data_IF_671492024823
#
_entry.id   IF_671492024823
#
_cell.length_a   1.000
_cell.length_b   1.000
_cell.length_c   1.000
_cell.angle_alpha   90.00
_cell.angle_beta   90.00
_cell.angle_gamma   90.00
#
_symmetry.space_group_name_H-M   'P 1'
#
loop_
_entity.id
_entity.type
_entity.pdbx_description
1 polymer ?
#
# COMPACT_ATOMS: atom_id res chain seq x y z
N UNK A 1 -17.02 -3.66 -32.01
CA UNK A 1 -17.11 -5.30 -30.67
C UNK A 1 -15.83 -5.00 -29.91
N UNK A 2 -14.67 -5.00 -30.91
CA UNK A 2 -13.20 -4.77 -29.86
C UNK A 2 -12.74 -4.43 -28.62
N UNK A 3 -13.40 -2.72 -29.10
CA UNK A 3 -13.18 -1.91 -27.54
C UNK A 3 -14.39 -2.20 -26.62
N UNK A 4 -14.95 -2.40 -26.70
CA UNK A 4 -16.47 -3.02 -25.26
C UNK A 4 -15.47 -4.15 -24.98
N UNK A 5 -14.99 -5.41 -25.64
CA UNK A 5 -14.43 -6.44 -24.70
C UNK A 5 -13.10 -6.09 -24.36
N UNK A 6 -12.57 -5.34 -24.63
CA UNK A 6 -11.18 -5.00 -23.96
C UNK A 6 -11.17 -3.97 -22.93
N UNK A 7 -13.01 -3.39 -22.56
CA UNK A 7 -12.84 -2.81 -21.40
C UNK A 7 -13.72 -3.59 -20.29
N UNK A 8 -14.49 -4.69 -20.79
CA UNK A 8 -15.32 -5.46 -20.13
C UNK A 8 -14.15 -6.53 -19.96
N UNK A 9 -13.08 -7.04 -20.05
CA UNK A 9 -11.95 -7.90 -19.78
C UNK A 9 -11.22 -7.41 -18.97
N UNK A 10 -10.54 -5.98 -18.89
CA UNK A 10 -10.22 -5.25 -17.99
C UNK A 10 -11.43 -4.71 -16.64
N UNK A 11 -12.27 -4.81 -16.70
CA UNK A 11 -13.39 -5.24 -15.69
C UNK A 11 -13.58 -6.17 -15.20
N UNK A 12 -13.41 -7.22 -15.65
CA UNK A 12 -13.67 -8.63 -15.49
C UNK A 12 -12.85 -9.24 -14.49
N UNK A 13 -11.13 -8.57 -14.71
CA UNK A 13 -10.10 -8.61 -14.23
C UNK A 13 -9.87 -7.78 -13.04
N UNK A 14 -10.71 -6.42 -12.88
CA UNK A 14 -10.65 -5.66 -11.58
C UNK A 14 -11.48 -6.68 -10.48
N UNK A 15 -12.54 -6.96 -11.23
CA UNK A 15 -13.44 -7.77 -10.14
C UNK A 15 -13.06 -9.05 -9.54
N UNK A 16 -12.60 -9.50 -10.87
CA UNK A 16 -12.44 -11.31 -10.54
C UNK A 16 -11.59 -11.54 -9.33
N UNK A 17 -10.48 -10.26 -9.32
CA UNK A 17 -9.39 -10.29 -8.64
C UNK A 17 -9.38 -9.31 -7.35
N UNK A 18 -10.32 -8.90 -6.99
CA UNK A 18 -10.73 -8.49 -5.59
C UNK A 18 -10.69 -10.04 -4.62
N UNK A 19 -9.37 -9.74 -3.69
CA UNK A 19 -9.21 -10.69 -2.64
C UNK A 19 -10.05 -11.04 -1.68
N UNK A 20 -11.21 -12.45 -1.41
CA UNK A 20 -11.67 -12.43 -0.55
C UNK A 20 -11.44 -11.89 1.08
N UNK A 21 -12.12 -11.30 1.65
CA UNK A 21 -11.95 -11.19 3.06
C UNK A 21 -11.63 -12.14 4.19
N UNK A 22 -10.07 -12.38 3.60
CA UNK A 22 -9.51 -13.43 5.36
C UNK A 22 -9.14 -12.44 6.28
N UNK A 23 -10.80 -12.10 6.85
CA UNK A 23 -10.42 -12.40 8.18
C UNK A 23 -10.34 -13.70 9.02
N UNK A 24 -9.58 -13.89 9.67
CA UNK A 24 -9.78 -15.43 10.65
C UNK A 24 -8.75 -16.28 10.43
N UNK A 25 -7.81 -16.75 9.92
CA UNK A 25 -6.86 -17.98 10.18
C UNK A 25 -5.41 -17.73 10.31
N UNK A 26 -5.16 -16.83 10.21
CA UNK A 26 -3.49 -16.24 11.18
C UNK A 26 -3.29 -16.59 12.12
N UNK A 27 -3.81 -17.03 13.13
CA UNK A 27 -3.51 -17.29 14.82
C UNK A 27 -2.43 -18.46 15.02
N UNK A 28 -2.31 -19.53 13.96
CA UNK A 28 -1.16 -19.98 14.30
C UNK A 28 0.00 -20.23 13.20
N UNK A 29 0.48 -19.58 12.54
CA UNK A 29 1.82 -19.61 12.11
C UNK A 29 3.12 -18.93 12.38
N UNK A 30 4.47 -19.46 13.26
CA UNK A 30 5.13 -18.01 13.54
C UNK A 30 5.70 -17.27 12.07
N UNK A 31 5.87 -16.43 12.59
CA UNK A 31 5.94 -15.25 11.09
C UNK A 31 7.75 -15.73 10.84
N UNK A 32 7.46 -16.59 10.34
CA UNK A 32 9.01 -16.80 9.67
C UNK A 32 8.94 -15.61 8.68
N UNK A 33 10.24 -14.98 8.47
CA UNK A 33 11.28 -14.43 7.63
C UNK A 33 11.09 -14.80 6.25
N UNK A 34 9.87 -14.07 5.95
CA UNK A 34 9.28 -14.18 4.52
C UNK A 34 11.00 -13.68 3.70
N UNK A 35 11.67 -14.45 2.61
CA UNK A 35 12.81 -14.27 2.28
C UNK A 35 12.20 -13.15 1.16
N UNK A 36 12.96 -11.64 0.86
CA UNK A 36 12.71 -11.13 0.06
C UNK A 36 12.63 -11.33 -1.58
N UNK A 37 12.67 -12.28 -2.06
CA UNK A 37 12.54 -13.42 -2.87
C UNK A 37 11.30 -13.11 -3.39
N UNK A 38 10.04 -13.75 -2.37
CA UNK A 38 8.74 -13.79 -2.56
C UNK A 38 7.47 -12.92 -2.97
N UNK A 39 8.48 -11.49 -3.30
CA UNK A 39 8.09 -10.05 -3.87
C UNK A 39 8.11 -10.51 -5.11
N UNK A 40 8.75 -11.45 -5.93
CA UNK A 40 9.29 -11.28 -7.08
C UNK A 40 8.01 -12.06 -7.74
N UNK A 41 7.37 -13.03 -7.26
CA UNK A 41 6.48 -13.87 -7.64
C UNK A 41 5.06 -13.35 -8.43
N UNK A 42 4.68 -12.63 -7.32
CA UNK A 42 3.22 -11.67 -8.63
C UNK A 42 4.25 -11.31 -9.44
N UNK A 43 4.96 -10.44 -9.56
CA UNK A 43 5.83 -9.77 -11.06
C UNK A 43 5.62 -11.16 -11.66
N UNK A 44 6.68 -12.30 -11.87
CA UNK A 44 6.71 -13.15 -12.72
C UNK A 44 5.46 -14.08 -13.35
N UNK A 45 4.26 -14.13 -12.14
CA UNK A 45 3.02 -14.79 -12.70
C UNK A 45 2.14 -13.30 -13.41
N UNK A 46 2.41 -12.27 -13.39
CA UNK A 46 2.12 -11.30 -13.69
C UNK A 46 2.37 -11.42 -15.31
N UNK A 47 4.12 -11.56 -15.32
CA UNK A 47 4.29 -11.38 -16.58
C UNK A 47 4.54 -12.56 -17.72
N UNK A 48 4.04 -13.53 -17.34
CA UNK A 48 3.44 -14.90 -17.85
C UNK A 48 2.43 -14.46 -18.12
N UNK A 49 1.43 -14.11 -17.66
CA UNK A 49 -0.13 -13.60 -17.78
C UNK A 49 -0.02 -12.73 -19.29
N UNK A 50 1.27 -11.82 -19.03
CA UNK A 50 1.47 -11.01 -20.18
C UNK A 50 1.39 -11.59 -21.53
N UNK A 51 2.49 -12.59 -21.39
CA UNK A 51 3.14 -13.97 -22.49
C UNK A 51 2.01 -14.12 -23.30
N UNK A 52 1.31 -14.85 -22.31
CA UNK A 52 0.16 -15.30 -22.29
C UNK A 52 -1.15 -14.73 -23.40
N UNK A 53 -1.04 -13.42 -22.84
CA UNK A 53 -2.54 -12.75 -23.40
C UNK A 53 -1.50 -12.28 -24.49
N UNK A 54 -0.53 -11.68 -24.90
CA UNK A 54 0.48 -11.30 -26.08
C UNK A 54 0.02 -12.61 -27.43
N UNK A 55 0.55 -13.59 -26.53
CA UNK A 55 0.62 -15.01 -27.50
C UNK A 55 -0.96 -15.67 -28.10
N UNK A 56 -2.09 -15.62 -27.37
CA UNK A 56 -3.29 -15.80 -27.54
C UNK A 56 -4.00 -14.76 -28.13
N UNK A 57 -3.60 -13.43 -28.17
CA UNK A 57 -3.81 -12.36 -28.98
C UNK A 57 -3.26 -12.30 -30.24
N UNK A 58 -2.03 -12.34 -30.59
CA UNK A 58 -1.51 -12.60 -31.75
C UNK A 58 -2.07 -14.03 -32.39
N UNK A 59 -2.62 -15.19 -32.04
CA UNK A 59 -2.96 -16.47 -32.89
C UNK A 59 -4.45 -16.31 -33.13
N UNK A 60 -5.51 -15.33 -32.30
CA UNK A 60 -6.77 -15.48 -32.74
C UNK A 60 -6.86 -13.88 -33.63
N UNK A 61 -6.28 -12.93 -33.60
CA UNK A 61 -6.21 -11.60 -34.40
C UNK A 61 -5.40 -11.41 -35.02
N UNK A 62 -4.25 -11.51 -35.45
CA UNK A 62 -3.59 -11.09 -35.94
C UNK A 62 -2.50 -10.09 -35.18
N UNK A 63 -1.82 -9.31 -35.93
CA UNK A 63 -0.56 -8.35 -35.60
C UNK A 63 -1.76 -7.01 -34.64
N UNK A 64 -2.73 -6.52 -35.03
CA UNK A 64 -3.76 -5.88 -34.12
C UNK A 64 -4.38 -6.79 -32.77
N UNK A 65 -4.21 -7.96 -33.01
CA UNK A 65 -4.80 -8.38 -31.68
C UNK A 65 -3.44 -8.96 -30.52
N UNK A 66 -2.32 -8.79 -31.33
CA UNK A 66 -1.36 -8.63 -30.53
C UNK A 66 -0.80 -7.30 -30.10
N UNK A 67 -0.86 -6.71 -30.28
CA UNK A 67 -0.70 -4.79 -29.81
C UNK A 67 -1.57 -4.72 -28.44
N UNK A 68 -3.06 -5.12 -28.78
CA UNK A 68 -4.16 -4.72 -27.72
C UNK A 68 -3.82 -5.51 -26.57
N UNK A 69 -3.46 -7.17 -26.93
CA UNK A 69 -3.14 -7.71 -25.70
C UNK A 69 -2.06 -7.68 -25.00
N UNK A 70 -0.80 -6.83 -25.39
CA UNK A 70 0.22 -6.59 -24.72
C UNK A 70 0.21 -5.55 -24.00
N UNK A 71 -0.20 -4.10 -24.52
CA UNK A 71 -0.88 -2.39 -23.90
C UNK A 71 -2.13 -3.13 -23.06
N UNK A 72 -2.78 -4.18 -22.94
CA UNK A 72 -4.38 -4.02 -21.78
C UNK A 72 -3.17 -5.13 -21.10
N UNK A 73 -2.69 -6.05 -21.00
CA UNK A 73 -1.80 -6.92 -20.04
C UNK A 73 -0.90 -5.94 -19.10
N UNK A 74 0.09 -5.29 -20.06
CA UNK A 74 1.07 -3.93 -19.51
C UNK A 74 0.21 -3.47 -18.56
N UNK A 75 -0.82 -2.45 -19.01
CA UNK A 75 -1.72 -1.69 -17.72
C UNK A 75 -2.20 -2.04 -16.66
N UNK A 76 -2.70 -3.95 -16.57
CA UNK A 76 -3.29 -4.61 -15.96
C UNK A 76 -2.29 -4.89 -14.90
N UNK A 77 -1.22 -5.75 -15.32
CA UNK A 77 0.22 -5.65 -14.34
C UNK A 77 0.69 -4.77 -13.40
N UNK A 78 0.74 -3.27 -14.34
CA UNK A 78 1.76 -2.34 -13.36
C UNK A 78 0.03 -1.62 -12.44
N UNK A 79 -1.06 -1.72 -13.31
CA UNK A 79 -2.13 -1.66 -11.79
C UNK A 79 -2.31 -2.62 -10.78
N UNK A 80 -2.07 -3.65 -11.47
CA UNK A 80 -2.04 -4.91 -10.17
C UNK A 80 -0.69 -4.84 -9.41
N UNK A 81 0.26 -4.24 -9.59
CA UNK A 81 1.57 -4.27 -9.16
C UNK A 81 1.34 -3.32 -8.28
N UNK A 82 0.60 -1.81 -8.54
CA UNK A 82 0.64 -0.89 -7.67
C UNK A 82 -0.42 -0.89 -7.05
N UNK A 83 -1.55 -1.58 -7.33
CA UNK A 83 -2.51 -1.79 -6.84
C UNK A 83 -2.15 -2.85 -5.20
N UNK A 84 -1.57 -3.68 -5.34
CA UNK A 84 -0.78 -4.59 -4.44
C UNK A 84 0.50 -3.76 -3.54
N UNK A 85 1.36 -3.24 -4.00
CA UNK A 85 2.29 -2.29 -3.31
C UNK A 85 1.61 -1.28 -2.22
N UNK A 86 0.14 -0.72 -3.36
CA UNK A 86 -0.61 0.99 -2.49
C UNK A 86 -0.98 0.16 -1.46
N UNK A 87 -1.74 -0.90 -1.26
CA UNK A 87 -2.86 -1.97 -0.41
C UNK A 87 -1.63 -2.00 0.69
N UNK A 88 -0.82 -2.70 0.86
CA UNK A 88 0.30 -2.98 1.65
C UNK A 88 0.56 -1.66 2.14
N UNK A 89 1.30 -0.12 1.62
CA UNK A 89 1.15 0.74 2.25
C UNK A 89 0.41 1.25 2.67
N UNK A 90 -0.82 1.45 2.33
CA UNK A 90 -1.64 2.06 2.99
C UNK A 90 -2.54 1.49 4.28
N UNK A 91 -1.98 -0.23 4.25
CA UNK A 91 -2.86 -0.74 5.64
C UNK A 91 -1.35 -0.55 6.67
N UNK A 92 -0.16 -0.79 6.28
CA UNK A 92 1.01 -0.29 7.19
C UNK A 92 0.83 1.55 7.78
N UNK A 93 0.14 2.43 6.53
CA UNK A 93 -0.16 4.02 7.65
C UNK A 93 -1.38 4.14 8.52
N UNK A 94 -2.50 3.62 8.05
CA UNK A 94 -2.99 3.03 9.17
C UNK A 94 -2.95 2.74 10.40
N UNK A 95 -1.99 1.67 10.17
CA UNK A 95 -1.88 0.64 11.56
C UNK A 95 -0.84 1.77 12.32
N UNK A 96 -0.03 2.26 11.45
CA UNK A 96 0.74 3.40 12.51
C UNK A 96 -0.22 4.62 13.01
N UNK A 97 -0.79 5.09 11.97
CA UNK A 97 -1.78 6.18 12.64
C UNK A 97 -2.74 5.47 13.81
N UNK A 98 -3.03 3.87 13.61
CA UNK A 98 -3.83 3.63 15.09
C UNK A 98 -2.77 3.37 15.88
N UNK A 99 -1.70 3.06 15.80
CA UNK A 99 -0.77 3.10 17.22
C UNK A 99 -0.19 4.26 17.45
N UNK A 100 -0.45 5.65 16.73
CA UNK A 100 -0.45 6.55 17.63
C UNK A 100 -1.13 7.12 18.37
N UNK A 101 -2.50 6.73 17.80
CA UNK A 101 -3.59 7.47 18.77
C UNK A 101 -3.56 6.53 19.65
N UNK A 102 -3.39 5.12 19.74
CA UNK A 102 -3.40 4.25 21.11
C UNK A 102 -2.14 4.69 21.82
N UNK A 103 -1.37 5.01 21.51
CA UNK A 103 -0.28 5.43 22.58
C UNK A 103 -0.85 7.01 23.22
N UNK A 104 -1.49 7.77 22.57
CA UNK A 104 -1.61 9.44 22.72
C UNK A 104 -2.73 8.47 23.78
N UNK A 105 -3.90 7.83 23.48
CA UNK A 105 -5.04 7.35 24.49
C UNK A 105 -4.21 6.47 26.04
N UNK A 106 -3.13 5.93 25.97
CA UNK A 106 -2.35 5.24 27.09
C UNK A 106 -1.44 6.19 27.84
N UNK A 107 -1.00 7.48 27.12
CA UNK A 107 -0.73 8.32 27.66
C UNK A 107 -1.40 9.18 28.65
N UNK A 108 -2.55 9.62 27.80
CA UNK A 108 -3.90 10.15 28.26
C UNK A 108 -4.08 10.05 29.65
N UNK A 109 -4.23 8.51 29.73
CA UNK A 109 -4.49 7.73 30.85
C UNK A 109 -3.67 7.63 32.19
N UNK A 110 -2.32 7.69 31.65
CA UNK A 110 -1.38 7.97 32.92
C UNK A 110 -1.30 9.31 33.16
N UNK A 111 -1.52 10.17 32.58
CA UNK A 111 -1.80 11.48 32.98
C UNK A 111 -2.34 11.86 33.64
N UNK A 112 -3.66 11.38 33.95
CA UNK A 112 -4.65 11.46 34.64
C UNK A 112 -4.40 10.41 36.04
N UNK A 113 -3.49 9.60 35.97
CA UNK A 113 -2.79 9.52 37.35
C UNK A 113 -3.15 7.31 37.15
N UNK A 114 -3.61 6.90 36.68
CA UNK A 114 -3.98 5.49 35.52
C UNK A 114 -2.48 4.98 35.44
N UNK A 115 -2.18 3.54 36.64
CA UNK A 115 -1.17 2.97 36.78
C UNK A 115 -0.70 2.08 35.63
N UNK A 116 0.26 2.42 35.17
CA UNK A 116 0.60 1.88 33.37
C UNK A 116 -0.07 0.36 33.24
N UNK A 117 -0.06 -1.23 33.98
CA UNK A 117 -1.12 -1.93 33.88
C UNK A 117 -2.20 -1.70 34.04
N UNK A 118 -3.27 -0.78 34.24
CA UNK A 118 -4.88 -0.53 34.22
C UNK A 118 -4.86 0.40 32.73
N UNK A 119 -3.80 1.32 32.62
CA UNK A 119 -3.89 2.60 31.48
C UNK A 119 -3.89 1.60 30.25
N UNK A 120 -3.04 0.52 30.00
CA UNK A 120 -2.68 -0.80 29.27
C UNK A 120 -4.25 -1.52 29.04
N UNK A 121 -4.84 -1.90 29.72
CA UNK A 121 -5.99 -2.52 29.70
C UNK A 121 -6.83 -2.01 29.62
N UNK A 122 -6.97 -0.80 29.63
CA UNK A 122 -8.05 0.71 29.47
C UNK A 122 -7.78 0.51 27.52
N UNK A 123 -6.67 1.25 27.63
CA UNK A 123 -6.32 1.19 25.93
C UNK A 123 -6.64 0.43 24.85
N UNK A 124 -6.34 -1.17 25.52
CA UNK A 124 -6.87 -2.15 24.96
C UNK A 124 -8.21 -2.78 24.14
N UNK A 125 -9.44 -2.20 25.15
CA UNK A 125 -10.70 -2.04 25.17
C UNK A 125 -11.10 -1.12 24.19
N UNK A 126 -10.50 -0.01 23.81
CA UNK A 126 -10.28 1.16 22.72
C UNK A 126 -9.92 0.65 21.42
N UNK A 127 -8.63 0.10 21.49
CA UNK A 127 -7.37 -0.50 20.46
C UNK A 127 -7.26 -1.70 20.43
N UNK A 128 -7.52 -2.28 19.71
CA UNK A 128 -7.22 -3.62 19.06
C UNK A 128 -5.14 -3.66 19.28
N UNK A 129 -4.84 -2.65 18.91
CA UNK A 129 -3.32 -2.49 19.01
C UNK A 129 -2.52 -2.64 20.37
N UNK A 130 -3.46 -3.03 21.16
CA UNK A 130 -2.71 -3.33 22.64
C UNK A 130 -3.59 -4.64 22.90
N UNK A 131 -3.86 -5.33 21.98
CA UNK A 131 -4.83 -6.64 22.38
C UNK A 131 -4.15 -7.57 22.96
N UNK A 132 -2.81 -7.87 22.02
CA UNK A 132 -1.82 -9.03 23.19
C UNK A 132 -1.41 -8.76 23.88
N UNK A 133 -0.33 -7.10 24.05
CA UNK A 133 0.01 -6.44 25.14
C UNK A 133 -0.31 -6.90 26.27
N UNK A 134 -2.20 -6.72 26.47
CA UNK A 134 -3.08 -7.06 27.58
C UNK A 134 -3.15 -7.96 27.69
N UNK A 135 -3.23 -9.27 26.76
CA UNK A 135 -3.67 -10.42 27.02
C UNK A 135 -1.95 -11.05 27.38
N UNK A 136 -0.92 -10.72 26.90
CA UNK A 136 0.16 -11.10 28.14
C UNK A 136 0.16 -10.90 29.29
N UNK A 137 -0.14 -9.13 29.88
CA UNK A 137 -0.22 -8.56 30.83
C UNK A 137 -1.04 -9.64 32.28
N UNK A 138 -2.44 -10.28 31.16
CA UNK A 138 -3.63 -10.60 32.06
C UNK A 138 -2.98 -11.83 32.98
N UNK A 139 -1.94 -12.25 32.06
CA UNK A 139 -1.15 -13.76 32.61
C UNK A 139 0.03 -13.82 33.08
N UNK A 140 0.46 -13.02 32.94
CA UNK A 140 1.54 -12.63 34.05
C UNK A 140 2.75 -12.34 33.19
N UNK A 141 2.48 -12.36 31.71
CA UNK A 141 3.75 -12.48 30.84
C UNK A 141 4.16 -11.38 30.76
N UNK A 142 5.40 -11.01 29.79
CA UNK A 142 5.67 -9.61 29.89
C UNK A 142 5.42 -9.06 28.33
N UNK A 143 5.01 -7.80 28.67
CA UNK A 143 4.31 -6.67 27.77
C UNK A 143 5.54 -6.04 27.01
N UNK A 144 6.65 -5.77 27.30
CA UNK A 144 7.70 -5.26 26.63
C UNK A 144 7.72 -6.36 25.18
N UNK A 145 8.11 -7.77 25.80
CA UNK A 145 8.03 -8.79 24.41
C UNK A 145 6.78 -8.99 23.74
N UNK A 146 5.80 -8.80 23.93
CA UNK A 146 4.10 -8.32 23.05
C UNK A 146 4.68 -7.34 22.30
N UNK A 147 4.51 -6.26 23.13
CA UNK A 147 4.91 -5.01 22.20
C UNK A 147 6.17 -5.14 21.19
N UNK A 148 7.33 -5.57 21.41
CA UNK A 148 8.47 -6.05 20.40
C UNK A 148 7.68 -7.08 19.68
N UNK A 149 6.89 -7.64 19.49
CA UNK A 149 6.49 -8.76 18.53
C UNK A 149 5.73 -7.93 17.35
N UNK A 150 5.14 -7.49 18.08
CA UNK A 150 3.68 -6.51 17.35
C UNK A 150 4.74 -5.48 16.31
N UNK A 151 5.65 -4.93 16.86
CA UNK A 151 6.16 -3.94 16.21
C UNK A 151 7.08 -4.40 14.98
N UNK A 152 7.48 -5.52 14.98
CA UNK A 152 7.83 -6.15 14.01
C UNK A 152 6.83 -6.40 12.21
N UNK A 153 5.32 -6.21 12.88
CA UNK A 153 4.50 -5.97 11.65
C UNK A 153 4.78 -4.47 11.00
N UNK A 154 4.47 -3.87 9.49
CA UNK A 154 4.41 -3.06 9.13
C UNK A 154 3.42 -1.84 8.93
N UNK A 155 4.12 -0.88 10.01
CA UNK A 155 3.22 0.64 10.47
C UNK A 155 3.66 0.05 12.22
N UNK A 156 4.48 -0.90 12.80
CA UNK A 156 4.95 -1.14 14.72
C UNK A 156 5.86 -0.41 14.83
N UNK A 157 6.49 1.04 14.50
CA UNK A 157 8.00 0.94 14.75
C UNK A 157 7.06 2.19 16.07
N UNK A 158 6.42 2.78 16.23
CA UNK A 158 5.44 3.18 17.59
C UNK A 158 5.78 2.53 18.73
N UNK A 159 5.37 1.09 18.24
CA UNK A 159 5.30 0.07 19.52
C UNK A 159 7.03 -0.51 20.10
N UNK A 160 7.69 -0.20 18.99
CA UNK A 160 9.50 -0.73 19.49
C UNK A 160 9.52 0.38 20.48
N UNK A 161 9.49 1.93 20.19
CA UNK A 161 10.28 2.65 21.02
C UNK A 161 8.98 2.62 22.46
N UNK A 162 7.76 2.81 22.08
CA UNK A 162 7.25 2.42 23.67
C UNK A 162 7.26 1.21 24.02
N UNK A 163 7.41 -0.24 23.65
CA UNK A 163 8.66 -1.02 24.40
C UNK A 163 9.62 -0.94 25.32
N UNK A 164 10.56 -0.01 24.44
CA UNK A 164 12.08 0.54 25.00
C UNK A 164 11.55 1.76 26.21
N UNK A 165 10.81 2.57 25.64
CA UNK A 165 10.42 3.15 26.87
C UNK A 165 9.93 2.59 28.29
N UNK A 166 8.89 1.19 28.01
CA UNK A 166 8.62 0.41 28.99
C UNK A 166 9.38 -0.51 29.78
N UNK A 167 10.51 -1.00 29.32
CA UNK A 167 11.56 -2.16 29.64
C UNK A 167 12.15 -0.68 30.56
N UNK A 168 12.75 0.40 30.10
CA UNK A 168 13.48 1.36 31.00
C UNK A 168 12.59 1.58 32.40
N UNK A 169 11.69 2.10 32.36
CA UNK A 169 11.07 2.32 33.32
C UNK A 169 10.70 1.27 34.37
N UNK A 170 10.65 0.04 33.67
CA UNK A 170 10.19 -1.25 34.82
C UNK A 170 11.57 -1.51 35.18
N UNK A 171 12.66 -1.60 34.75
CA UNK A 171 14.22 -1.58 34.93
C UNK A 171 14.21 -0.24 36.28
N UNK A 172 14.19 0.50 35.72
CA UNK A 172 14.86 1.80 36.68
C UNK A 172 13.70 2.38 37.82
N UNK A 173 12.59 1.92 38.25
CA UNK A 173 11.33 2.07 38.84
C UNK A 173 11.35 4.22 38.53
N UNK A 174 11.49 4.40 36.83
CA UNK A 174 11.50 5.95 36.89
C UNK A 174 10.11 6.10 36.33
N UNK A 175 10.04 7.51 36.61
CA UNK A 175 8.12 8.05 36.37
C UNK A 175 8.17 7.56 34.57
N UNK A 176 7.02 6.45 34.09
CA UNK A 176 6.85 6.18 32.99
C UNK A 176 5.91 7.30 32.10
N UNK A 177 5.31 8.26 32.76
CA UNK A 177 4.96 9.05 32.43
C UNK A 177 5.12 10.05 31.55
N UNK A 178 6.47 10.30 32.31
CA UNK A 178 8.06 11.07 31.64
C UNK A 178 8.26 11.04 30.08
N UNK A 179 8.71 9.56 30.22
CA UNK A 179 9.52 9.15 29.11
C UNK A 179 7.70 8.88 28.19
N UNK A 180 6.39 8.81 28.46
CA UNK A 180 5.28 8.10 27.21
C UNK A 180 5.05 10.31 26.98
N UNK A 181 5.22 10.53 27.78
CA UNK A 181 4.75 11.90 27.41
C UNK A 181 5.55 12.74 25.96
N UNK A 182 7.53 12.61 26.77
CA UNK A 182 8.22 12.93 25.45
C UNK A 182 8.20 11.78 23.93
N UNK A 183 7.76 10.51 24.27
CA UNK A 183 7.01 9.66 23.04
C UNK A 183 5.79 10.19 22.24
N UNK A 184 4.79 10.09 23.39
CA UNK A 184 3.19 11.21 22.79
C UNK A 184 3.80 12.61 21.94
N UNK A 185 4.47 13.21 22.44
CA UNK A 185 5.04 14.89 21.71
C UNK A 185 5.96 14.43 20.70
N UNK A 186 6.66 13.36 20.57
CA UNK A 186 7.29 12.81 18.81
C UNK A 186 6.57 12.28 18.29
N UNK A 187 5.67 11.25 18.90
CA UNK A 187 4.50 10.95 17.83
C UNK A 187 3.46 12.07 17.11
N UNK A 188 3.44 12.85 17.84
CA UNK A 188 2.76 13.96 17.25
C UNK A 188 3.44 14.70 16.64
N UNK A 189 4.36 15.09 16.41
CA UNK A 189 5.40 15.83 16.05
C UNK A 189 5.14 15.04 14.54
N UNK A 190 5.69 13.95 14.56
CA UNK A 190 6.27 12.75 12.90
C UNK A 190 4.38 12.73 12.62
N UNK A 191 3.67 12.99 12.97
CA UNK A 191 2.09 13.32 12.39
C UNK A 191 2.07 14.71 12.31
N UNK A 192 2.05 15.69 12.55
CA UNK A 192 2.34 16.76 12.10
C UNK A 192 3.27 17.39 11.18
N UNK A 193 4.02 16.71 10.86
CA UNK A 193 5.33 16.58 9.65
C UNK A 193 4.45 16.13 8.66
N UNK A 194 3.45 15.08 8.50
CA UNK A 194 3.50 13.89 7.79
C UNK A 194 2.05 14.46 7.11
N UNK A 195 1.35 15.71 7.35
CA UNK A 195 0.09 15.76 7.30
C UNK A 195 0.54 17.20 6.49
N UNK A 196 1.71 17.96 6.66
CA UNK A 196 2.13 18.82 6.16
C UNK A 196 2.68 18.81 4.99
N UNK A 197 3.32 17.69 4.88
CA UNK A 197 3.81 17.18 3.66
C UNK A 197 2.58 16.51 2.52
N UNK A 198 1.34 16.01 3.30
CA UNK A 198 0.63 15.49 2.52
C UNK A 198 -0.10 16.73 1.66
N UNK A 199 -0.65 17.65 2.60
CA UNK A 199 -0.60 19.06 2.41
C UNK A 199 0.01 19.78 0.88
N UNK A 200 1.19 19.73 1.20
CA UNK A 200 2.45 20.76 0.19
C UNK A 200 2.53 19.81 -1.10
N UNK A 201 1.91 18.26 -0.70
CA UNK A 201 2.17 17.24 -1.82
C UNK A 201 0.73 17.17 -2.49
N UNK A 202 0.06 17.91 -2.49
CA UNK A 202 -1.81 18.37 -2.50
C UNK A 202 -1.78 18.66 -4.05
N UNK A 203 -0.79 19.42 -4.21
CA UNK A 203 -0.85 20.77 -5.60
C UNK A 203 -0.27 19.48 -6.23
N UNK A 204 0.94 18.98 -6.43
CA UNK A 204 1.92 18.19 -7.28
C UNK A 204 0.86 17.07 -7.62
N UNK A 205 0.26 16.88 -6.49
CA UNK A 205 -0.35 15.14 -6.99
C UNK A 205 -1.47 15.73 -7.75
N UNK A 206 -2.20 16.66 -7.81
CA UNK A 206 -3.22 16.99 -8.60
C UNK A 206 -3.02 17.57 -9.56
N UNK A 207 -1.87 18.30 -10.18
CA UNK A 207 -1.29 18.45 -11.73
C UNK A 207 -1.08 17.26 -12.45
N UNK A 208 -0.52 16.09 -11.59
CA UNK A 208 0.05 14.70 -12.18
C UNK A 208 -0.99 13.59 -12.58
N UNK A 209 -2.23 14.23 -12.03
CA UNK A 209 -3.49 13.40 -12.02
C UNK A 209 -4.21 14.50 -13.49
N UNK A 210 -4.31 15.74 -14.08
CA UNK A 210 -4.46 16.26 -14.44
C UNK A 210 -3.34 15.46 -16.18
N UNK A 211 -2.06 15.68 -16.20
CA UNK A 211 -1.50 15.39 -17.02
C UNK A 211 -1.53 13.77 -17.21
N UNK A 212 -1.65 13.06 -16.33
CA UNK A 212 -2.23 11.91 -16.56
C UNK A 212 -3.47 11.40 -17.25
N UNK A 213 -4.61 12.54 -17.17
CA UNK A 213 -5.60 12.44 -18.11
C UNK A 213 -5.40 13.09 -19.23
N UNK A 214 -3.80 14.06 -19.96
CA UNK A 214 -4.17 14.67 -20.49
C UNK A 214 -4.23 13.21 -21.95
N UNK A 215 -3.70 12.15 -21.91
CA UNK A 215 -4.32 11.25 -22.95
C UNK A 215 -5.28 11.00 -23.21
N UNK A 216 -6.06 10.82 -22.64
CA UNK A 216 -7.68 10.57 -22.71
C UNK A 216 -8.30 11.96 -23.36
N UNK A 217 -8.33 12.77 -22.83
CA UNK A 217 -8.54 13.47 -23.43
C UNK A 217 -7.99 14.17 -24.96
N UNK A 218 -6.92 13.65 -25.32
CA UNK A 218 -6.25 13.61 -26.86
C UNK A 218 -7.00 13.04 -27.45
N UNK A 219 -7.31 11.60 -27.02
CA UNK A 219 -8.28 10.80 -27.59
C UNK A 219 -9.61 10.42 -28.05
N UNK A 220 -10.05 11.50 -26.88
CA UNK A 220 -11.33 12.19 -27.44
C UNK A 220 -11.44 13.43 -28.60
N UNK A 221 -10.50 14.10 -28.12
CA UNK A 221 -10.51 15.16 -29.14
C UNK A 221 -9.98 14.86 -30.24
N UNK A 222 -9.36 13.60 -30.75
CA UNK A 222 -9.10 13.54 -32.44
C UNK A 222 -9.71 12.39 -32.49
N UNK A 223 -11.28 11.88 -32.12
CA UNK A 223 -12.29 11.17 -32.31
C UNK A 223 -13.34 12.74 -32.45
N UNK A 224 -13.38 13.32 -31.89
CA UNK A 224 -14.40 14.76 -32.16
C UNK A 224 -14.36 15.60 -33.47
N UNK A 225 -12.93 15.44 -33.48
CA UNK A 225 -12.73 16.17 -35.15
C UNK A 225 -12.79 15.44 -36.44
N UNK A 226 -13.51 14.15 -35.73
CA UNK A 226 -13.75 12.78 -36.91
C UNK A 226 -12.46 12.22 -37.61
N UNK A 227 -11.50 12.63 -36.48
CA UNK A 227 -10.76 11.09 -36.84
C UNK A 227 -11.12 10.09 -36.37
N UNK A 228 -10.25 8.93 -36.87
CA UNK A 228 -10.50 7.48 -36.15
C UNK A 228 -9.10 6.94 -35.93
N UNK A 229 -8.69 7.24 -34.28
CA UNK A 229 -7.73 7.06 -33.49
C UNK A 229 -7.67 5.48 -33.70
N UNK A 230 -8.69 5.06 -33.74
CA UNK A 230 -8.78 3.64 -33.24
C UNK A 230 -8.07 2.65 -34.68
N UNK A 231 -8.58 3.28 -36.00
CA UNK A 231 -8.34 2.12 -36.80
C UNK A 231 -6.94 2.38 -37.47
N UNK A 232 -5.82 3.62 -36.68
CA UNK A 232 -4.92 4.13 -37.15
C UNK A 232 -3.78 3.57 -36.08
N UNK A 233 -4.29 3.05 -34.83
CA UNK A 233 -3.43 2.44 -33.90
C UNK A 233 -3.33 0.98 -33.93
N UNK A 234 -4.45 0.23 -34.26
CA UNK A 234 -4.81 -1.05 -35.12
C UNK A 234 -4.52 -1.43 -35.95
N UNK A 235 -4.65 -0.75 -37.00
CA UNK A 235 -4.31 -0.87 -38.42
C UNK A 235 -3.18 -1.12 -39.29
N UNK A 236 -2.32 0.20 -38.38
CA UNK A 236 -1.17 0.27 -38.69
C UNK A 236 0.25 -0.16 -38.01
N UNK A 237 1.23 -0.66 -38.34
CA UNK A 237 2.41 -0.93 -37.70
C UNK A 237 2.95 0.19 -37.09
N UNK A 238 2.78 1.59 -37.39
CA UNK A 238 3.19 2.57 -36.52
C UNK A 238 2.29 2.69 -35.79
N UNK A 239 1.14 2.76 -35.56
CA UNK A 239 0.02 2.83 -34.82
C UNK A 239 0.52 2.07 -33.36
N UNK A 240 0.81 0.90 -33.85
CA UNK A 240 0.80 -0.50 -32.95
C UNK A 240 2.26 0.00 -32.02
N UNK A 241 2.94 0.20 -32.48
CA UNK A 241 4.43 0.82 -32.41
C UNK A 241 4.32 1.92 -31.05
N UNK A 242 3.42 2.96 -31.46
CA UNK A 242 3.27 4.23 -30.78
C UNK A 242 2.36 3.31 -29.42
N UNK A 243 1.45 2.80 -29.73
CA UNK A 243 0.66 2.39 -28.73
C UNK A 243 1.66 1.51 -27.32
N UNK A 244 2.14 0.78 -27.94
CA UNK A 244 3.08 0.01 -27.27
C UNK A 244 4.40 0.88 -26.18
N UNK A 245 5.01 1.96 -27.01
CA UNK A 245 5.59 2.81 -26.60
C UNK A 245 5.64 3.49 -25.35
N UNK A 246 3.94 3.57 -25.68
CA UNK A 246 3.89 4.68 -24.87
C UNK A 246 2.87 4.42 -23.72
N UNK A 247 2.51 3.09 -23.72
CA UNK A 247 2.07 2.16 -22.58
C UNK A 247 3.64 1.94 -21.77
N UNK A 248 4.61 1.18 -22.56
CA UNK A 248 6.12 1.09 -22.00
C UNK A 248 6.63 1.95 -21.13
N UNK A 249 6.37 3.44 -21.57
CA UNK A 249 6.65 4.91 -20.56
C UNK A 249 6.09 5.27 -19.80
N UNK A 250 4.34 4.70 -19.69
CA UNK A 250 3.49 5.12 -19.02
C UNK A 250 3.65 4.00 -17.71
N UNK A 251 4.23 2.73 -17.89
CA UNK A 251 4.92 2.00 -16.88
C UNK A 251 5.81 2.09 -16.21
N UNK A 252 7.02 2.46 -17.01
CA UNK A 252 8.10 3.30 -16.31
C UNK A 252 8.21 4.15 -15.27
N UNK A 253 7.71 5.03 -15.88
CA UNK A 253 6.91 6.42 -15.05
C UNK A 253 6.00 5.84 -13.84
N UNK A 254 5.34 5.17 -13.89
CA UNK A 254 4.80 4.32 -12.72
C UNK A 254 5.71 3.86 -11.54
N UNK A 255 6.58 3.05 -12.17
CA UNK A 255 7.72 2.28 -11.28
C UNK A 255 8.63 3.12 -10.58
N UNK A 256 8.98 4.00 -11.76
CA UNK A 256 9.74 5.27 -11.13
C UNK A 256 9.29 6.01 -9.95
N UNK A 257 8.22 6.34 -9.96
CA UNK A 257 7.32 7.20 -8.99
C UNK A 257 7.44 6.45 -7.60
N UNK A 258 7.17 4.90 -7.48
CA UNK A 258 7.15 4.07 -6.90
C UNK A 258 8.93 3.47 -5.85
N UNK A 259 9.51 3.20 -6.85
CA UNK A 259 11.16 3.35 -6.55
C UNK A 259 11.50 4.75 -6.02
N UNK A 260 11.38 5.70 -6.13
CA UNK A 260 11.38 7.12 -5.13
C UNK A 260 10.46 7.09 -3.81
N UNK A 261 9.21 7.04 -3.93
CA UNK A 261 8.22 6.68 -2.89
C UNK A 261 9.19 5.81 -1.93
N UNK A 262 9.42 4.21 -2.22
CA UNK A 262 10.28 3.20 -1.39
C UNK A 262 11.53 4.14 -0.57
N UNK A 263 12.12 4.97 -1.53
CA UNK A 263 13.20 5.28 -0.94
C UNK A 263 13.38 6.28 0.58
N UNK A 264 11.85 7.25 -0.27
CA UNK A 264 11.69 8.52 0.81
C UNK A 264 11.25 7.87 2.04
N UNK A 265 10.45 6.98 2.14
CA UNK A 265 9.80 6.03 3.76
C UNK A 265 10.69 5.07 4.39
N UNK A 266 12.08 4.73 4.03
CA UNK A 266 12.64 4.11 4.65
C UNK A 266 13.78 5.07 5.12
#
# INVERSE_FOLDING_TARGET
MSLLVAVTAVGAALLWFRPSPRHRLGRLIPAERMPQSWAAVPVVVALAGVVVAAVLGLVFFGTAGGAIGLSSALVAVTVFWSMRWQRTASRAKRRTEDVVDACQLLAGLMRVGHVPTTALRIAAIDSAVFAEADAAQRVGGSVVAALRRQSREPGGVGLAELATAWEVAEITGASMTATLDALSDRLDAAHKVARVVDAELAAPRATGRLLAALPVFGLLLGYAIGGDPGSFLLGSPVGQLCLVVGVALACAGVWWIERIAARAGG
#
